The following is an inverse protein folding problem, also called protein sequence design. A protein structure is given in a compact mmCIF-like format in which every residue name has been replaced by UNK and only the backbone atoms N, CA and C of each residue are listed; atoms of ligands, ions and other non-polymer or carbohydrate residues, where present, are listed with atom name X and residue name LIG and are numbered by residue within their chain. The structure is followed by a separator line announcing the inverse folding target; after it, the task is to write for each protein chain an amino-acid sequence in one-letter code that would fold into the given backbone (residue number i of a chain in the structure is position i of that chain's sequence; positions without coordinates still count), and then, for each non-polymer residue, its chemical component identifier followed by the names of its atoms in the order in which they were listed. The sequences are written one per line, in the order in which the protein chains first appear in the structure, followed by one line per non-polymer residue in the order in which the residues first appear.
data_IF_164606008840
#
_entry.id   IF_164606008840
#
_cell.length_a   1.000
_cell.length_b   1.000
_cell.length_c   1.000
_cell.angle_alpha   90.00
_cell.angle_beta   90.00
_cell.angle_gamma   90.00
#
_symmetry.space_group_name_H-M   'P 1'
#
loop_
_entity.id
_entity.type
_entity.pdbx_description
1 polymer ?
#
# COMPACT_ATOMS: atom_id res chain seq x y z
N UNK A 1 -10.30 -18.79 -20.00
CA UNK A 1 -9.61 -17.74 -20.54
C UNK A 1 -9.85 -16.24 -19.06
N UNK A 2 -9.55 -16.03 -18.25
CA UNK A 2 -9.62 -14.79 -17.82
C UNK A 2 -9.90 -13.25 -18.27
N UNK A 3 -10.67 -12.85 -18.10
CA UNK A 3 -11.23 -11.52 -18.48
C UNK A 3 -9.73 -10.72 -19.06
N UNK A 4 -8.64 -10.79 -17.81
CA UNK A 4 -7.86 -9.98 -18.05
C UNK A 4 -6.82 -10.75 -18.82
N UNK A 5 -6.78 -11.98 -19.21
CA UNK A 5 -6.52 -12.35 -20.69
C UNK A 5 -6.31 -12.06 -21.65
N UNK A 6 -8.10 -11.65 -21.41
CA UNK A 6 -8.86 -11.00 -22.90
C UNK A 6 -8.59 -9.85 -23.16
N UNK A 7 -8.81 -9.15 -22.11
CA UNK A 7 -7.75 -7.73 -22.00
C UNK A 7 -6.97 -7.38 -22.88
N UNK A 8 -5.58 -8.05 -22.28
CA UNK A 8 -4.39 -8.13 -22.65
C UNK A 8 -3.97 -8.34 -23.84
N UNK A 9 -4.85 -9.63 -24.86
CA UNK A 9 -4.59 -9.67 -26.21
C UNK A 9 -5.43 -8.91 -26.74
N UNK A 10 -6.58 -8.08 -26.81
CA UNK A 10 -7.24 -6.94 -27.66
C UNK A 10 -6.67 -5.92 -27.12
N UNK A 11 -6.24 -5.50 -26.37
CA UNK A 11 -5.11 -4.17 -26.52
C UNK A 11 -4.50 -3.69 -26.03
N UNK A 12 -3.24 -4.82 -25.74
CA UNK A 12 -2.05 -4.98 -25.96
C UNK A 12 -1.70 -3.29 -25.01
N UNK A 13 -2.17 -3.68 -23.47
CA UNK A 13 -1.18 -2.99 -22.97
C UNK A 13 0.22 -2.75 -23.30
N UNK A 14 0.62 -1.36 -22.89
CA UNK A 14 1.95 -1.05 -22.70
C UNK A 14 2.40 -1.40 -21.37
N UNK A 15 3.52 -1.87 -20.87
CA UNK A 15 4.32 -2.07 -19.88
C UNK A 15 5.18 -0.89 -19.99
N UNK A 16 4.92 -0.79 -18.56
CA UNK A 16 5.32 0.44 -18.22
C UNK A 16 6.31 -0.43 -16.86
N UNK A 17 7.55 0.31 -16.72
CA UNK A 17 8.53 -0.47 -15.47
C UNK A 17 8.35 0.56 -14.06
N UNK A 18 7.59 -0.49 -13.14
CA UNK A 18 7.08 0.59 -11.80
C UNK A 18 7.94 0.50 -11.05
N UNK A 19 8.78 0.32 -11.00
CA UNK A 19 9.93 -0.82 -9.97
C UNK A 19 10.38 0.33 -9.45
N UNK A 20 11.19 1.36 -9.35
CA UNK A 20 11.66 2.87 -8.61
C UNK A 20 10.09 2.79 -7.53
N UNK A 21 8.86 2.79 -8.15
CA UNK A 21 8.03 3.74 -7.68
C UNK A 21 7.33 2.56 -6.20
N UNK A 22 7.41 1.26 -7.07
CA UNK A 22 7.31 0.12 -6.25
C UNK A 22 7.79 0.54 -4.52
N UNK A 23 9.81 0.33 -4.92
CA UNK A 23 10.34 0.40 -3.97
C UNK A 23 10.00 1.30 -2.52
N UNK A 24 10.08 2.89 -3.25
CA UNK A 24 9.23 4.02 -2.44
C UNK A 24 7.99 3.71 -1.67
N UNK A 25 7.12 2.90 -2.30
CA UNK A 25 5.71 2.47 -1.91
C UNK A 25 6.06 1.66 -0.85
N UNK A 26 6.94 0.62 -0.64
CA UNK A 26 7.40 -0.36 0.59
C UNK A 26 8.35 0.25 1.67
N UNK A 27 9.12 1.38 1.25
CA UNK A 27 9.63 2.23 1.99
C UNK A 27 8.69 3.16 2.95
N UNK A 28 7.83 3.52 2.63
CA UNK A 28 6.63 4.44 3.39
C UNK A 28 5.72 3.25 4.06
N UNK A 29 5.52 2.12 3.13
CA UNK A 29 5.30 1.04 4.72
C UNK A 29 5.72 0.98 5.72
N UNK A 30 7.16 0.60 5.61
CA UNK A 30 8.16 0.11 6.51
C UNK A 30 8.39 1.32 7.46
N UNK A 31 8.42 2.35 6.90
CA UNK A 31 8.43 3.74 7.77
C UNK A 31 7.49 3.89 8.47
N UNK A 32 6.12 4.05 8.31
CA UNK A 32 4.71 4.32 8.74
C UNK A 32 4.72 2.71 10.37
N UNK A 33 4.65 1.72 9.69
CA UNK A 33 4.94 0.95 10.40
C UNK A 33 5.95 0.47 11.55
N UNK A 34 7.01 0.78 11.45
CA UNK A 34 8.26 0.35 12.28
C UNK A 34 8.16 1.63 13.10
N UNK A 35 8.02 2.99 13.01
CA UNK A 35 8.53 4.10 13.66
C UNK A 35 7.36 4.56 14.11
N UNK A 36 5.63 3.82 14.20
CA UNK A 36 4.96 4.52 14.94
C UNK A 36 4.00 3.27 16.10
N UNK A 37 3.68 3.57 17.31
CA UNK A 37 2.53 2.77 17.71
C UNK A 37 0.81 3.36 17.26
N UNK A 38 1.43 3.82 16.19
CA UNK A 38 -0.73 4.36 15.50
C UNK A 38 -0.90 3.13 14.64
N UNK A 39 -1.84 2.79 14.87
CA UNK A 39 -2.54 2.31 13.53
C UNK A 39 -2.47 2.75 12.32
N UNK A 40 -2.21 2.07 11.10
CA UNK A 40 -1.73 2.88 10.02
C UNK A 40 -2.64 2.31 9.05
N UNK A 41 -3.57 3.23 8.07
CA UNK A 41 -4.76 2.66 6.90
C UNK A 41 -3.75 2.68 5.55
N UNK A 42 -4.61 1.78 4.61
CA UNK A 42 -3.90 1.56 3.36
C UNK A 42 -4.02 3.05 2.93
N UNK A 43 -5.47 4.01 3.01
CA UNK A 43 -5.46 5.03 2.36
C UNK A 43 -4.00 6.52 3.29
N UNK A 44 -3.36 5.84 4.32
CA UNK A 44 -2.60 6.70 5.30
C UNK A 44 -1.21 6.62 4.01
N UNK A 45 -0.83 5.91 3.91
CA UNK A 45 0.06 4.65 2.50
C UNK A 45 0.01 5.83 1.28
N UNK A 46 -1.08 5.43 1.30
CA UNK A 46 -1.49 6.03 -0.38
C UNK A 46 -1.48 7.25 -0.50
N UNK A 47 -1.79 8.35 0.52
CA UNK A 47 -1.90 9.65 0.60
C UNK A 47 -0.14 9.99 0.92
N UNK A 48 0.52 9.65 1.97
CA UNK A 48 1.89 10.16 1.91
C UNK A 48 2.41 9.65 0.61
N UNK A 49 2.42 8.37 0.44
CA UNK A 49 3.23 7.85 -1.24
C UNK A 49 2.95 9.10 -2.20
N UNK A 50 1.53 9.65 -2.01
CA UNK A 50 1.76 10.27 -3.27
C UNK A 50 1.80 12.17 -2.80
N UNK A 51 1.89 12.37 -1.62
CA UNK A 51 2.31 14.01 -1.43
C UNK A 51 0.89 14.50 -1.11
N UNK A 52 0.06 13.91 -0.24
CA UNK A 52 -1.56 14.38 -0.44
C UNK A 52 -1.43 15.24 0.79
N UNK A 53 -2.41 16.16 0.16
CA UNK A 53 -2.77 17.50 1.32
C UNK A 53 -3.27 17.49 2.07
N UNK A 54 -3.96 16.15 2.98
CA UNK A 54 -5.26 15.69 3.13
C UNK A 54 -5.50 16.44 4.81
N UNK A 55 -6.38 16.79 5.03
CA UNK A 55 -6.55 17.38 6.93
C UNK A 55 -5.81 16.62 7.74
N UNK A 56 -5.79 14.94 7.71
CA UNK A 56 -4.77 14.22 8.82
C UNK A 56 -3.27 14.28 8.18
N UNK A 57 -3.14 14.46 6.76
CA UNK A 57 -1.54 14.82 6.85
C UNK A 57 -1.28 16.07 7.51
N UNK A 58 -1.99 16.96 7.59
CA UNK A 58 -1.06 18.32 8.25
C UNK A 58 -1.78 18.69 9.48
N UNK A 59 -2.79 17.57 9.99
CA UNK A 59 -3.02 17.63 11.68
C UNK A 59 -1.70 16.62 12.50
N UNK A 60 -1.35 15.82 11.29
CA UNK A 60 0.04 14.87 12.10
C UNK A 60 1.51 15.66 11.42
N UNK A 61 1.29 16.21 11.22
CA UNK A 61 2.83 16.65 10.40
C UNK A 61 3.19 15.48 9.32
N UNK A 62 2.72 15.17 8.67
CA UNK A 62 3.48 14.00 7.91
C UNK A 62 4.22 14.23 6.68
N UNK A 63 3.83 15.46 6.41
CA UNK A 63 4.40 16.06 5.05
C UNK A 63 5.96 16.61 5.24
N UNK A 64 6.62 16.45 6.48
CA UNK A 64 7.79 16.40 6.93
C UNK A 64 8.39 15.46 7.33
N UNK A 65 7.61 14.15 6.73
CA UNK A 65 8.70 13.07 6.66
C UNK A 65 9.55 12.40 5.74
N UNK A 66 10.82 12.09 6.05
CA UNK A 66 11.56 11.79 5.21
C UNK A 66 10.73 10.54 4.20
N UNK A 67 10.15 10.17 4.43
CA UNK A 67 9.51 8.83 2.86
C UNK A 67 8.54 10.40 2.11
N UNK A 68 8.19 11.10 2.87
CA UNK A 68 7.05 12.22 1.77
C UNK A 68 8.03 12.80 0.48
N UNK A 69 7.07 12.37 -0.33
CA UNK A 69 7.87 13.08 -2.23
C UNK A 69 8.02 14.66 -1.92
N UNK A 70 9.18 14.25 -2.59
CA UNK A 70 9.42 15.15 -2.92
C UNK A 70 9.28 16.10 -4.17
N UNK A 71 9.36 14.90 -5.08
CA UNK A 71 8.69 14.86 -6.80
C UNK A 71 7.82 14.15 -6.84
N UNK A 72 6.77 14.48 -8.04
CA UNK A 72 5.69 14.09 -8.31
C UNK A 72 5.86 12.04 -9.40
N UNK A 73 5.23 11.36 -8.86
CA UNK A 73 5.10 10.20 -9.16
C UNK A 73 4.80 10.05 -10.99
N UNK A 74 6.07 9.53 -11.59
CA UNK A 74 5.65 9.24 -13.08
C UNK A 74 4.64 8.39 -13.57
N UNK A 75 4.84 7.07 -12.52
CA UNK A 75 4.03 5.95 -13.13
C UNK A 75 2.76 5.88 -12.25
N UNK A 76 2.99 5.58 -11.00
CA UNK A 76 1.63 5.71 -9.89
C UNK A 76 1.47 7.18 -9.47
N UNK A 77 0.47 7.89 -10.66
CA UNK A 77 -0.24 9.47 -10.74
C UNK A 77 -1.52 8.89 -9.78
N UNK A 78 -1.89 8.65 -9.74
CA UNK A 78 -3.30 8.14 -9.04
C UNK A 78 -3.56 7.50 -7.83
N UNK A 79 -4.88 7.90 -7.41
CA UNK A 79 -5.36 7.29 -6.06
C UNK A 79 -5.16 5.90 -6.49
N UNK A 80 -5.95 5.32 -7.34
CA UNK A 80 -6.26 4.20 -7.97
C UNK A 80 -5.35 3.45 -8.09
N UNK A 81 -4.27 3.97 -8.74
CA UNK A 81 -3.43 3.05 -9.48
C UNK A 81 -2.12 2.71 -7.99
N UNK A 82 -2.17 3.71 -6.96
CA UNK A 82 -1.33 3.61 -5.57
C UNK A 82 -2.08 2.33 -4.74
N UNK A 83 -3.43 2.82 -4.84
CA UNK A 83 -4.17 1.66 -4.30
C UNK A 83 -4.20 0.05 -4.50
N UNK A 84 -4.19 0.11 -6.32
CA UNK A 84 -3.81 -1.23 -6.83
C UNK A 84 -3.01 -1.77 -6.51
N UNK A 85 -1.60 -0.89 -6.89
CA UNK A 85 -0.51 -1.85 -6.14
C UNK A 85 -0.04 -2.06 -4.79
N UNK A 86 -1.00 -1.15 -4.11
CA UNK A 86 -0.64 -1.85 -2.60
C UNK A 86 -1.06 -3.08 -2.29
N UNK A 87 -2.70 -3.21 -2.69
CA UNK A 87 -3.45 -4.32 -2.56
C UNK A 87 -2.71 -5.87 -3.63
N UNK A 88 -1.65 -5.20 -4.51
CA UNK A 88 -1.42 -6.26 -5.21
C UNK A 88 0.18 -6.82 -4.31
N UNK A 89 0.94 -5.93 -3.90
CA UNK A 89 2.14 -6.11 -2.46
C UNK A 89 1.57 -6.63 -1.95
N UNK A 90 0.43 -6.93 -1.13
CA UNK A 90 -0.36 -7.64 -0.27
C UNK A 90 -1.06 -8.88 -0.78
N UNK A 91 -1.36 -9.06 -1.41
CA UNK A 91 -1.32 -10.31 -2.05
C UNK A 91 -0.80 -11.23 -2.77
N UNK A 92 0.64 -10.42 -2.82
CA UNK A 92 2.13 -11.01 -2.88
C UNK A 92 3.00 -11.73 -1.85
N UNK A 93 2.13 -11.21 -0.89
CA UNK A 93 2.89 -11.37 0.52
C UNK A 93 4.08 -10.57 0.71
N UNK A 94 4.19 -9.42 -0.14
CA UNK A 94 5.20 -8.52 0.11
C UNK A 94 4.72 -7.71 1.24
N UNK A 95 3.65 -6.85 1.45
CA UNK A 95 2.64 -6.08 2.89
C UNK A 95 2.02 -7.00 3.23
N UNK A 96 2.05 -6.73 4.91
CA UNK A 96 1.56 -7.32 5.50
C UNK A 96 -0.01 -6.88 5.75
N UNK A 97 -0.94 -7.11 6.05
CA UNK A 97 -2.41 -6.41 6.50
C UNK A 97 -2.41 -7.20 7.52
N UNK A 98 -3.64 -6.62 8.46
CA UNK A 98 -4.27 -7.42 9.58
C UNK A 98 -5.69 -6.75 9.19
N UNK A 99 -7.19 -7.61 9.47
CA UNK A 99 -8.47 -7.36 9.66
C UNK A 99 -8.73 -7.34 10.72
N UNK A 100 -9.42 -6.04 11.52
CA UNK A 100 -9.70 -6.16 13.09
C UNK A 100 -11.25 -6.06 12.47
N UNK A 101 -11.34 -7.27 13.54
CA UNK A 101 -13.22 -7.33 13.67
C UNK A 101 -13.52 -6.25 14.92
N UNK A 102 -14.59 -5.67 15.47
CA UNK A 102 -15.06 -5.49 16.42
C UNK A 102 -16.03 -5.60 16.44
N UNK A 103 -17.06 -5.96 17.97
CA UNK A 103 -17.94 -5.76 18.20
C UNK A 103 -18.48 -4.18 19.14
N UNK A 104 -19.70 -3.42 18.80
CA UNK A 104 -19.93 -2.06 19.35
C UNK A 104 -20.22 -2.77 20.91
N UNK A 105 -20.59 -3.65 20.99
CA UNK A 105 -20.75 -4.61 22.72
C UNK A 105 -21.32 -5.94 22.62
N UNK A 106 -20.84 -6.46 23.63
CA UNK A 106 -21.02 -7.99 23.77
C UNK A 106 -21.19 -9.13 23.11
N UNK A 107 -23.08 -8.40 23.06
CA UNK A 107 -24.18 -9.20 22.52
C UNK A 107 -24.83 -8.49 21.20
N UNK A 108 -23.64 -7.67 20.31
CA UNK A 108 -24.42 -7.03 19.01
C UNK A 108 -23.80 -8.06 17.67
N UNK A 109 -24.81 -8.30 17.38
CA UNK A 109 -24.51 -9.55 15.92
C UNK A 109 -23.64 -8.68 14.76
N UNK A 110 -23.82 -6.86 14.94
CA UNK A 110 -23.38 -6.06 14.16
C UNK A 110 -21.02 -5.83 14.21
N UNK A 111 -20.91 -6.74 13.07
CA UNK A 111 -19.47 -6.18 13.50
C UNK A 111 -18.92 -5.08 12.69
N UNK A 112 -17.93 -4.10 12.95
CA UNK A 112 -17.05 -3.10 12.33
C UNK A 112 -15.71 -4.00 12.43
N UNK A 113 -15.54 -3.46 10.78
CA UNK A 113 -14.02 -4.00 10.38
C UNK A 113 -13.38 -2.97 9.83
N UNK A 114 -11.92 -2.83 10.20
CA UNK A 114 -10.89 -2.37 9.99
C UNK A 114 -9.56 -3.18 9.62
N UNK A 115 -9.16 -2.81 7.89
CA UNK A 115 -8.03 -3.09 7.39
C UNK A 115 -7.22 -2.08 7.81
N UNK A 116 -5.61 -2.65 8.52
CA UNK A 116 -4.32 -1.80 9.11
C UNK A 116 -3.32 -2.58 8.12
N UNK A 117 -2.63 -1.91 7.68
CA UNK A 117 -1.18 -2.46 6.94
C UNK A 117 0.09 -2.69 8.59
N UNK A 118 -0.12 -3.59 8.37
CA UNK A 118 1.60 -3.78 9.92
C UNK A 118 2.96 -4.26 9.37
N UNK A 119 3.01 -4.29 8.47
CA UNK A 119 4.94 -3.86 7.52
C UNK A 119 4.64 -4.52 6.45
N UNK A 120 5.92 -4.13 6.11
CA UNK A 120 6.84 -5.25 5.13
C UNK A 120 6.83 -6.31 5.34
N UNK A 121 6.94 -7.49 4.65
CA UNK A 121 7.29 -8.95 4.51
C UNK A 121 8.60 -9.09 5.04
N UNK A 122 9.14 -9.94 6.01
CA UNK A 122 10.79 -10.11 6.45
C UNK A 122 11.40 -10.94 5.63
N UNK A 123 10.76 -12.07 4.52
CA UNK A 123 11.14 -12.58 3.88
C UNK A 123 12.11 -11.70 2.34
N UNK A 124 12.68 -11.28 2.85
CA UNK A 124 13.20 -10.28 1.39
C UNK A 124 14.98 -10.45 1.52
N UNK A 125 15.39 -11.92 1.89
CA UNK A 125 16.70 -12.52 2.14
C UNK A 125 16.32 -13.93 1.58
N UNK A 126 15.03 -14.49 1.45
CA UNK A 126 15.28 -15.69 1.06
C UNK A 126 14.66 -16.14 -0.22
N UNK A 127 13.85 -15.36 -1.17
CA UNK A 127 12.93 -15.50 -2.11
C UNK A 127 13.54 -14.66 -3.28
N UNK A 128 14.64 -13.85 -3.21
CA UNK A 128 15.61 -13.04 -4.41
C UNK A 128 16.38 -14.00 -4.96
N UNK A 129 16.63 -15.06 -4.48
CA UNK A 129 18.06 -16.51 -5.23
C UNK A 129 17.06 -17.39 -5.60
N UNK A 130 15.71 -17.33 -6.29
CA UNK A 130 14.72 -18.84 -6.90
C UNK A 130 14.57 -18.06 -8.16
N UNK A 131 15.19 -17.44 -9.40
CA UNK A 131 14.76 -17.55 -10.37
C UNK A 131 15.61 -17.10 -11.18
N UNK A 132 17.24 -18.01 -11.33
CA UNK A 132 18.39 -18.55 -12.51
C UNK A 132 17.48 -19.32 -13.38
#
# INVERSE_FOLDING_TARGET
MCNNCKNRIAYKPKLLDGKEEIKKLLEVVKYLTQEREEQIYPDDVVDIFRGGKTAKIKQKKWDSLPVYPTEKRKILKTKELVQFALIDLVIRGLVQEKIILRKTFESSKILSSNIIITGVASSTQANANMQT
#
